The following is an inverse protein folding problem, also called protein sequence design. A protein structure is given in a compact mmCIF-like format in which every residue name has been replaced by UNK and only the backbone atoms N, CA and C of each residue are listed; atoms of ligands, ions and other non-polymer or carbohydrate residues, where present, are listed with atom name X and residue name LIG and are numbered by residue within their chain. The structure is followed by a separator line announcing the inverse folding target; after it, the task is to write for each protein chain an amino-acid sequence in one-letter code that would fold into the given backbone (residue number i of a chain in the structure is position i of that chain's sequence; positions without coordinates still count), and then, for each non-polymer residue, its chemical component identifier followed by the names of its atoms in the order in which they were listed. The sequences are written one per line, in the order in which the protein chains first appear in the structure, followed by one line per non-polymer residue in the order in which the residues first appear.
data_IF_227374421984
#
_entry.id   IF_227374421984
#
_cell.length_a   1.000
_cell.length_b   1.000
_cell.length_c   1.000
_cell.angle_alpha   90.00
_cell.angle_beta   90.00
_cell.angle_gamma   90.00
#
_symmetry.space_group_name_H-M   'P 1'
#
loop_
_entity.id
_entity.type
_entity.pdbx_description
1 polymer ?
#
# COMPACT_ATOMS: atom_id res chain seq x y z
N UNK A 1 32.89 31.73 -57.32
CA UNK A 1 32.05 32.98 -56.74
C UNK A 1 31.65 32.52 -55.72
N UNK A 2 31.50 32.87 -54.49
CA UNK A 2 31.52 32.49 -53.09
C UNK A 2 30.47 32.14 -52.26
N UNK A 3 30.85 30.64 -52.04
CA UNK A 3 29.40 30.11 -51.39
C UNK A 3 29.68 30.33 -49.58
N UNK A 4 28.44 31.04 -49.37
CA UNK A 4 27.64 30.97 -48.17
C UNK A 4 27.68 29.51 -47.19
N UNK A 5 28.34 29.26 -46.37
CA UNK A 5 28.06 27.96 -45.45
C UNK A 5 27.81 28.58 -44.07
N UNK A 6 26.29 28.33 -44.33
CA UNK A 6 25.44 29.03 -42.63
C UNK A 6 25.17 27.71 -41.67
N UNK A 7 26.33 27.67 -40.47
CA UNK A 7 26.16 27.08 -39.65
C UNK A 7 25.08 27.05 -38.87
N UNK A 8 23.86 25.90 -38.96
CA UNK A 8 23.18 25.97 -37.69
C UNK A 8 23.54 25.07 -36.74
N UNK A 9 23.93 26.01 -35.44
CA UNK A 9 23.54 25.28 -34.47
C UNK A 9 22.07 24.73 -33.79
N UNK A 10 22.46 23.72 -33.91
CA UNK A 10 21.05 23.08 -33.12
C UNK A 10 21.92 23.31 -31.20
N UNK A 11 20.37 24.16 -30.97
CA UNK A 11 20.17 24.65 -29.96
C UNK A 11 19.65 23.47 -29.22
N UNK A 12 20.14 22.45 -28.41
CA UNK A 12 19.66 21.61 -27.69
C UNK A 12 19.18 21.84 -26.21
N UNK A 13 17.94 21.48 -26.15
CA UNK A 13 17.74 22.35 -24.80
C UNK A 13 18.02 21.39 -23.85
N UNK A 14 18.27 21.78 -22.83
CA UNK A 14 18.77 21.11 -21.46
C UNK A 14 17.66 20.76 -20.48
N UNK A 15 16.49 20.84 -20.64
CA UNK A 15 15.41 20.61 -19.54
C UNK A 15 14.47 19.37 -20.23
N UNK A 16 14.88 18.36 -20.77
CA UNK A 16 14.67 17.31 -20.51
C UNK A 16 15.18 16.25 -19.70
N UNK A 17 15.19 16.64 -18.35
CA UNK A 17 15.37 15.45 -17.40
C UNK A 17 14.31 14.43 -18.03
N UNK A 18 14.94 13.35 -18.72
CA UNK A 18 14.39 11.79 -19.08
C UNK A 18 14.12 11.62 -17.17
N UNK A 19 13.15 11.44 -16.54
CA UNK A 19 12.55 10.87 -15.30
C UNK A 19 13.48 9.25 -15.72
N UNK A 20 14.38 9.16 -15.50
CA UNK A 20 14.87 7.50 -15.11
C UNK A 20 13.41 6.99 -14.40
N UNK A 21 12.84 6.15 -15.49
CA UNK A 21 11.66 5.01 -14.63
C UNK A 21 11.86 4.82 -13.96
N UNK A 22 11.57 5.29 -12.75
CA UNK A 22 11.56 4.35 -11.60
C UNK A 22 10.39 3.99 -11.10
N UNK A 23 10.70 2.93 -11.67
CA UNK A 23 9.65 1.60 -11.50
C UNK A 23 9.30 1.58 -10.31
N UNK A 24 7.85 1.67 -9.80
CA UNK A 24 7.73 1.25 -8.20
C UNK A 24 7.86 0.06 -8.45
N UNK A 25 8.34 0.03 -7.07
CA UNK A 25 8.89 -1.84 -6.32
C UNK A 25 8.25 -1.83 -5.39
N UNK A 26 7.77 -3.00 -5.24
CA UNK A 26 6.92 -3.89 -4.28
C UNK A 26 8.49 -4.53 -3.43
N UNK A 27 8.03 -5.13 -2.07
CA UNK A 27 8.82 -5.71 -1.10
C UNK A 27 7.42 -7.11 -0.05
N UNK A 28 7.93 -7.94 -0.02
CA UNK A 28 7.69 -8.52 1.40
C UNK A 28 8.70 -8.23 2.46
N UNK A 29 7.95 -8.49 3.51
CA UNK A 29 8.53 -8.59 4.86
C UNK A 29 8.11 -7.28 5.60
N UNK A 30 8.34 -7.32 7.33
CA UNK A 30 8.32 -6.50 7.83
C UNK A 30 9.11 -5.62 8.90
N UNK A 31 10.41 -5.69 8.29
CA UNK A 31 11.59 -5.15 9.07
C UNK A 31 11.78 -3.54 8.16
N UNK A 32 10.54 -2.40 8.67
CA UNK A 32 10.19 -1.33 8.18
C UNK A 32 10.65 -0.32 9.14
N UNK A 33 11.23 0.73 8.96
CA UNK A 33 10.81 2.43 9.45
C UNK A 33 9.48 2.09 9.83
N UNK A 34 9.61 2.35 11.23
CA UNK A 34 8.33 2.83 11.81
C UNK A 34 7.48 3.96 11.58
N UNK A 35 7.93 5.18 11.61
CA UNK A 35 8.06 6.57 10.75
C UNK A 35 7.47 6.68 9.82
N UNK A 36 8.13 5.83 9.04
CA UNK A 36 7.41 5.74 7.42
C UNK A 36 6.19 5.42 7.04
N UNK A 37 6.09 4.55 8.19
CA UNK A 37 4.73 3.54 8.26
C UNK A 37 3.22 4.14 8.86
N UNK A 38 4.02 5.25 10.35
CA UNK A 38 3.18 5.70 10.69
C UNK A 38 2.94 7.07 9.79
N UNK A 39 3.70 7.76 8.95
CA UNK A 39 3.25 8.97 8.13
C UNK A 39 2.52 8.66 7.15
N UNK A 40 2.79 6.87 6.37
CA UNK A 40 1.94 6.66 5.31
C UNK A 40 0.55 6.65 5.64
N UNK A 41 0.51 6.12 7.04
CA UNK A 41 -1.36 5.78 7.67
C UNK A 41 -1.67 7.05 7.78
N UNK A 42 -0.88 8.30 8.06
CA UNK A 42 -1.39 9.26 8.62
C UNK A 42 -1.38 10.27 7.12
N UNK A 43 -1.13 10.11 5.98
CA UNK A 43 -0.73 10.67 4.77
C UNK A 43 -2.35 9.89 3.96
N UNK A 44 -2.46 8.17 4.05
CA UNK A 44 -3.48 7.49 3.05
C UNK A 44 -4.97 7.86 3.81
N UNK A 45 -5.28 8.65 4.91
CA UNK A 45 -6.10 8.91 6.30
C UNK A 45 -6.51 7.52 6.92
N UNK A 46 -5.83 6.19 6.94
CA UNK A 46 -6.25 5.33 7.72
C UNK A 46 -6.12 5.51 8.41
N UNK A 47 -5.12 6.54 9.25
CA UNK A 47 -4.41 7.06 10.37
C UNK A 47 -5.70 7.60 11.49
N UNK A 48 -6.93 7.98 10.83
CA UNK A 48 -8.17 8.32 11.45
C UNK A 48 -8.89 7.31 12.34
N UNK A 49 -8.68 6.26 11.99
CA UNK A 49 -8.60 4.54 12.29
C UNK A 49 -7.85 3.70 12.88
N UNK A 50 -6.89 4.03 13.44
CA UNK A 50 -5.36 3.52 13.74
C UNK A 50 -5.18 3.81 14.92
N UNK A 51 -4.30 3.72 15.98
CA UNK A 51 -3.74 4.59 16.70
C UNK A 51 -2.64 4.91 16.72
N UNK A 52 -2.14 5.67 15.31
CA UNK A 52 -0.75 6.19 15.18
C UNK A 52 -0.10 7.39 16.07
N UNK A 53 -0.78 7.88 17.08
CA UNK A 53 -0.41 8.80 18.36
C UNK A 53 0.13 7.29 19.72
N UNK A 54 0.10 6.16 19.66
CA UNK A 54 0.45 5.41 20.56
C UNK A 54 1.64 4.82 19.66
N UNK A 55 2.79 4.86 19.65
CA UNK A 55 3.98 4.24 19.01
C UNK A 55 4.42 3.10 19.30
N UNK A 56 4.46 2.61 20.53
CA UNK A 56 4.26 1.25 21.05
C UNK A 56 3.27 0.19 20.91
N UNK A 57 1.91 0.64 20.46
CA UNK A 57 1.27 -0.20 19.77
C UNK A 57 1.62 -0.49 18.58
N UNK A 58 1.44 0.55 17.48
CA UNK A 58 2.23 0.78 16.26
C UNK A 58 3.16 -0.26 16.12
N UNK A 59 4.16 -0.01 16.98
CA UNK A 59 5.27 -1.04 17.07
C UNK A 59 4.74 -2.76 17.03
N UNK A 60 4.17 -2.87 17.97
CA UNK A 60 3.36 -4.06 17.84
C UNK A 60 2.71 -4.73 16.90
N UNK A 61 1.99 -4.05 16.21
CA UNK A 61 0.91 -4.10 15.22
C UNK A 61 2.03 -4.68 13.82
N UNK A 62 2.73 -3.84 14.11
CA UNK A 62 3.41 -4.20 12.88
C UNK A 62 4.62 -5.28 12.96
N UNK A 63 5.25 -5.41 14.18
CA UNK A 63 6.08 -6.59 14.60
C UNK A 63 5.25 -7.58 14.54
N UNK A 64 4.33 -8.05 14.73
CA UNK A 64 3.43 -9.05 14.83
C UNK A 64 2.42 -9.51 13.71
N UNK A 65 2.77 -8.62 12.92
CA UNK A 65 2.25 -8.82 11.09
C UNK A 65 3.12 -9.99 10.57
N UNK A 66 2.80 -10.93 10.38
CA UNK A 66 3.74 -12.22 9.63
C UNK A 66 3.42 -12.03 7.99
N UNK A 67 2.27 -11.24 7.34
CA UNK A 67 2.56 -11.09 6.32
C UNK A 67 2.45 -9.23 6.20
N UNK A 68 3.40 -8.87 5.66
CA UNK A 68 3.54 -7.21 4.82
C UNK A 68 3.86 -7.13 3.22
N UNK A 69 3.40 -6.79 2.40
CA UNK A 69 3.29 -6.26 1.26
C UNK A 69 3.60 -4.61 1.17
N UNK A 70 5.01 -4.44 0.81
CA UNK A 70 5.10 -3.10 0.36
C UNK A 70 5.24 -2.37 -1.01
N UNK A 71 4.47 -1.33 -0.93
CA UNK A 71 5.02 -0.50 -2.29
C UNK A 71 5.94 0.69 -1.81
N UNK A 72 6.94 1.12 -2.94
CA UNK A 72 8.26 2.20 -2.58
C UNK A 72 8.20 3.39 -4.49
N UNK A 73 8.33 4.25 -4.52
CA UNK A 73 8.89 5.21 -4.94
C UNK A 73 10.17 5.54 -4.49
N UNK A 74 11.09 4.88 -5.17
CA UNK A 74 12.79 5.64 -4.45
C UNK A 74 12.83 4.90 -3.16
N UNK A 75 13.07 6.06 -2.49
CA UNK A 75 13.05 5.31 -0.39
C UNK A 75 11.80 5.95 0.07
N UNK A 76 10.75 6.24 -0.18
CA UNK A 76 9.57 6.60 -0.01
C UNK A 76 8.40 5.24 0.04
N UNK A 77 7.93 5.47 1.32
CA UNK A 77 7.33 4.22 1.23
C UNK A 77 5.87 4.70 1.14
N UNK A 78 4.65 4.22 -0.19
CA UNK A 78 3.70 4.69 -0.50
C UNK A 78 2.49 3.95 -0.22
N UNK A 79 2.86 2.77 -0.12
CA UNK A 79 1.73 2.04 -0.01
C UNK A 79 1.86 0.34 0.86
N UNK A 80 0.97 -0.07 1.50
CA UNK A 80 1.50 -1.25 2.57
C UNK A 80 -0.20 -1.64 2.70
N UNK A 81 0.17 -3.04 2.33
CA UNK A 81 -0.85 -4.28 2.93
C UNK A 81 -0.25 -5.18 4.50
N UNK A 82 -1.22 -4.66 5.52
CA UNK A 82 -0.62 -5.44 6.96
C UNK A 82 -1.57 -6.64 7.06
N UNK A 83 -0.95 -7.56 6.92
CA UNK A 83 -1.88 -8.73 7.19
C UNK A 83 -1.55 -9.71 8.37
N UNK A 84 -2.08 -10.48 8.83
CA UNK A 84 -2.07 -11.60 9.61
C UNK A 84 -2.49 -13.21 8.87
N UNK A 85 -1.73 -14.03 8.92
CA UNK A 85 -2.10 -15.18 8.15
C UNK A 85 -2.12 -16.26 8.68
N UNK A 86 -2.20 -17.69 8.54
CA UNK A 86 -1.83 -19.11 8.57
C UNK A 86 -1.16 -19.56 8.10
N UNK A 87 -1.34 -18.91 6.83
CA UNK A 87 -0.80 -19.56 5.11
C UNK A 87 -1.45 -20.68 4.70
N UNK A 88 -2.68 -20.81 5.24
CA UNK A 88 -3.34 -22.61 4.62
C UNK A 88 -4.86 -22.32 4.47
N UNK A 89 -5.29 -21.45 5.36
CA UNK A 89 -6.85 -21.52 5.26
C UNK A 89 -7.55 -19.71 5.39
N UNK A 90 -6.58 -18.98 6.09
CA UNK A 90 -6.86 -17.65 6.40
C UNK A 90 -6.01 -16.89 6.08
N UNK A 91 -6.19 -15.08 5.80
CA UNK A 91 -5.14 -14.33 5.65
C UNK A 91 -6.26 -12.79 6.36
N UNK A 92 -6.04 -12.44 7.41
CA UNK A 92 -6.83 -11.33 7.55
C UNK A 92 -5.83 -10.24 7.31
N UNK A 93 -6.04 -9.37 5.84
CA UNK A 93 -5.82 -8.11 5.70
C UNK A 93 -6.13 -7.02 6.64
N UNK A 94 -5.40 -6.54 7.62
CA UNK A 94 -6.24 -5.37 8.67
C UNK A 94 -6.05 -3.88 8.02
N UNK A 95 -4.98 -3.97 7.57
CA UNK A 95 -4.40 -2.48 7.05
C UNK A 95 -4.16 -2.75 5.12
N UNK A 96 -4.83 -1.94 4.65
CA UNK A 96 -4.08 -1.37 3.55
C UNK A 96 -4.05 0.14 3.14
N UNK A 97 -3.40 0.98 2.66
CA UNK A 97 -2.76 2.22 2.85
C UNK A 97 -2.39 2.40 1.54
N UNK A 98 -2.39 3.41 1.14
CA UNK A 98 -1.88 4.41 -0.32
C UNK A 98 -1.39 5.59 0.20
N UNK A 99 -0.37 6.59 -0.11
CA UNK A 99 -0.72 7.71 -0.13
C UNK A 99 -1.53 8.37 -0.49
N UNK A 100 -2.16 9.78 -0.57
CA UNK A 100 -3.25 9.92 -1.35
C UNK A 100 -2.93 10.49 -2.51
N UNK A 101 -1.72 11.21 -2.91
CA UNK A 101 -1.01 11.25 -4.19
C UNK A 101 -0.65 9.93 -4.85
N UNK A 102 -0.44 8.78 -4.65
CA UNK A 102 -0.26 7.99 -4.87
C UNK A 102 -1.68 6.97 -5.28
N UNK A 103 -3.04 7.31 -4.94
CA UNK A 103 -4.25 6.32 -5.03
C UNK A 103 -4.81 6.57 -6.72
N UNK A 104 -5.40 5.73 -6.82
CA UNK A 104 -5.99 5.77 -8.21
C UNK A 104 -5.16 5.32 -9.27
N UNK A 105 -3.96 4.98 -9.14
CA UNK A 105 -2.95 4.14 -10.01
C UNK A 105 -2.76 2.56 -9.91
N UNK A 106 -3.41 1.83 -9.45
CA UNK A 106 -3.68 0.19 -9.13
C UNK A 106 -2.38 -0.18 -8.03
N UNK A 107 -1.71 0.84 -7.40
CA UNK A 107 -1.31 -0.03 -5.89
C UNK A 107 -1.77 -0.60 -4.97
N UNK A 108 -2.96 -0.45 -4.39
CA UNK A 108 -3.92 -0.97 -3.81
C UNK A 108 -4.07 -2.56 -4.48
N UNK A 109 -4.63 -2.49 -5.47
CA UNK A 109 -4.70 -3.63 -5.92
C UNK A 109 -3.58 -4.47 -6.16
N UNK A 110 -2.73 -3.80 -6.97
CA UNK A 110 -1.05 -4.65 -7.01
C UNK A 110 -0.89 -5.21 -5.10
N UNK A 111 -1.07 -4.57 -4.42
CA UNK A 111 -0.66 -4.64 -2.95
C UNK A 111 -1.70 -5.90 -2.59
N UNK A 112 -2.38 -5.84 -2.73
CA UNK A 112 -3.62 -7.24 -2.41
C UNK A 112 -3.51 -8.47 -3.24
N UNK A 113 -3.11 -8.22 -4.41
CA UNK A 113 -2.76 -9.39 -5.52
C UNK A 113 -1.47 -9.86 -4.54
N UNK A 114 -0.62 -9.31 -4.60
CA UNK A 114 0.46 -9.92 -3.88
C UNK A 114 0.25 -10.27 -2.21
N UNK A 115 -0.61 -9.99 -1.55
CA UNK A 115 -0.86 -10.58 -0.36
C UNK A 115 -1.06 -12.01 -0.63
N UNK A 116 -2.33 -12.16 -1.62
CA UNK A 116 -3.12 -13.71 -2.26
C UNK A 116 -2.04 -14.45 -2.77
N UNK A 117 -0.70 -13.42 -3.19
CA UNK A 117 -0.37 -14.91 -3.90
C UNK A 117 0.69 -15.11 -2.89
N UNK A 118 1.05 -14.60 -1.84
CA UNK A 118 1.84 -15.12 -1.07
C UNK A 118 1.33 -15.89 -0.16
N UNK A 119 0.14 -16.33 0.14
CA UNK A 119 -0.68 -16.89 0.94
C UNK A 119 -1.78 -17.50 0.09
N UNK A 120 -1.53 -18.49 -1.66
CA UNK A 120 -2.93 -18.52 -2.10
C UNK A 120 -3.54 -19.84 -1.27
N UNK A 121 -3.64 -20.47 -0.42
CA UNK A 121 -4.06 -21.38 -0.29
C UNK A 121 -5.39 -20.89 0.94
N UNK A 122 -5.24 -19.80 1.33
CA UNK A 122 -5.46 -18.77 2.36
C UNK A 122 -6.76 -18.03 2.14
N UNK A 123 -7.89 -17.93 2.19
CA UNK A 123 -8.86 -16.74 2.18
C UNK A 123 -8.26 -15.84 2.52
N UNK A 124 -8.48 -14.23 1.51
CA UNK A 124 -8.71 -13.20 1.88
C UNK A 124 -9.59 -12.82 2.42
N UNK A 125 -9.42 -12.33 4.05
CA UNK A 125 -10.76 -11.49 4.48
C UNK A 125 -10.03 -10.29 4.86
N UNK A 126 -11.30 -9.06 5.09
CA UNK A 126 -10.99 -7.78 5.15
C UNK A 126 -12.32 -7.39 6.03
N UNK A 127 -11.91 -6.09 6.57
CA UNK A 127 -13.23 -5.33 7.12
C UNK A 127 -12.58 -3.84 6.55
N UNK A 128 -14.01 -3.87 5.32
CA UNK A 128 -13.79 -2.27 4.38
C UNK A 128 -14.09 -0.87 5.63
N UNK A 129 -13.42 0.02 5.30
CA UNK A 129 -13.91 0.86 5.39
C UNK A 129 -15.04 2.00 5.00
N UNK A 130 -15.70 2.62 5.58
CA UNK A 130 -17.24 2.93 4.67
C UNK A 130 -17.23 3.10 3.94
N UNK A 131 -16.04 4.39 3.24
CA UNK A 131 -15.93 4.66 2.49
C UNK A 131 -14.97 4.23 0.84
N UNK A 132 -15.16 3.05 1.68
CA UNK A 132 -14.37 1.90 0.51
C UNK A 132 -15.46 0.69 0.23
N UNK A 133 -16.13 0.69 0.64
CA UNK A 133 -17.15 -0.85 0.58
C UNK A 133 -17.35 -1.03 -0.63
N UNK A 134 -17.83 0.15 -1.26
CA UNK A 134 -17.73 0.15 -3.25
C UNK A 134 -16.65 -0.42 -3.99
N UNK A 135 -15.27 -0.13 -3.47
CA UNK A 135 -13.93 -0.58 -3.87
C UNK A 135 -13.79 -2.32 -4.26
N UNK A 136 -14.05 -3.02 -3.23
CA UNK A 136 -13.79 -4.21 -3.20
C UNK A 136 -14.37 -5.33 -3.91
N UNK A 137 -15.97 -4.99 -4.70
CA UNK A 137 -16.62 -5.92 -5.60
C UNK A 137 -15.88 -5.52 -7.05
N UNK A 138 -15.21 -4.41 -6.79
CA UNK A 138 -14.43 -4.06 -8.43
C UNK A 138 -13.18 -4.87 -8.58
N UNK A 139 -12.69 -5.11 -7.49
CA UNK A 139 -11.35 -6.18 -7.33
C UNK A 139 -11.41 -6.93 -7.10
N UNK A 140 -12.64 -7.81 -7.36
CA UNK A 140 -12.84 -9.16 -6.90
C UNK A 140 -13.74 -9.78 -5.73
N UNK A 141 -13.54 -9.07 -4.98
CA UNK A 141 -14.42 -9.44 -3.41
C UNK A 141 -15.48 -9.56 -3.21
N UNK A 142 -16.32 -10.97 -2.65
CA UNK A 142 -17.52 -10.76 -2.55
C UNK A 142 -17.78 -10.39 -0.87
N UNK A 143 -19.25 -9.96 -0.50
CA UNK A 143 -19.52 -9.09 0.48
C UNK A 143 -19.67 -10.65 1.28
N UNK A 144 -19.47 -10.71 2.71
CA UNK A 144 -20.16 -11.61 3.48
C UNK A 144 -20.52 -10.91 4.46
N UNK A 145 -22.19 -11.83 4.56
CA UNK A 145 -23.21 -11.12 5.04
C UNK A 145 -23.22 -11.67 6.92
N UNK A 146 -22.19 -12.65 7.06
CA UNK A 146 -21.88 -13.27 8.46
C UNK A 146 -21.25 -12.56 9.12
N UNK A 147 -20.10 -11.74 8.78
CA UNK A 147 -18.91 -10.99 9.24
C UNK A 147 -19.85 -10.52 11.41
N UNK A 148 -19.25 -10.98 12.09
CA UNK A 148 -19.54 -10.20 13.43
C UNK A 148 -18.47 -9.75 14.35
N UNK A 149 -17.90 -8.95 14.59
CA UNK A 149 -17.44 -7.93 15.17
C UNK A 149 -17.34 -7.47 16.59
N UNK A 150 -16.22 -7.92 17.77
CA UNK A 150 -16.54 -7.70 19.18
C UNK A 150 -15.21 -6.90 19.18
N UNK A 151 -15.42 -5.62 19.71
CA UNK A 151 -14.52 -4.44 20.01
C UNK A 151 -13.82 -4.92 21.18
N UNK A 152 -12.05 -4.10 21.05
CA UNK A 152 -11.49 -4.16 22.36
C UNK A 152 -12.22 -3.79 23.12
N UNK A 153 -12.13 -3.82 24.90
CA UNK A 153 -12.77 -3.64 25.66
C UNK A 153 -14.21 -4.24 25.86
N UNK A 154 -14.80 -4.56 24.80
CA UNK A 154 -16.13 -5.53 24.89
C UNK A 154 -16.03 -6.70 25.64
N UNK A 155 -17.10 -7.26 25.64
CA UNK A 155 -17.24 -8.80 26.39
C UNK A 155 -17.88 -9.72 25.90
N UNK A 156 -17.81 -10.80 25.79
CA UNK A 156 -18.35 -11.78 25.53
C UNK A 156 -19.81 -11.89 26.67
N UNK A 157 -21.06 -11.66 26.60
CA UNK A 157 -22.06 -11.88 27.29
C UNK A 157 -22.66 -13.51 27.36
#
# INVERSE_FOLDING_TARGET
MRGFHGRWRSLANPLMRVRDDEQMRYRTGNDLDLDQVIELYVDSTLGERRPVGDRARMERMLANANLVVTAWDGDVLVGMARSVTDWAYCTYLSDLAVRLSYQKQGIGKELMRRTQEAAPEASLILLAAPKAVDYYPRVGFTRHESAWWLRSGESIR
#
